data_IF_558386872591
#
_entry.id   IF_558386872591
#
_cell.length_a   1.000
_cell.length_b   1.000
_cell.length_c   1.000
_cell.angle_alpha   90.00
_cell.angle_beta   90.00
_cell.angle_gamma   90.00
#
_symmetry.space_group_name_H-M   'P 1'
#
loop_
_entity.id
_entity.type
_entity.pdbx_description
1 polymer ?
#
# COMPACT_ATOMS: atom_id res chain seq x y z
N UNK A 1 13.66 12.69 2.31
CA UNK A 1 12.98 13.28 1.08
C UNK A 1 11.74 11.66 0.64
N UNK A 2 10.66 11.95 0.13
CA UNK A 2 9.67 11.04 -0.13
C UNK A 2 9.73 10.73 -1.75
N UNK A 3 9.70 9.63 -1.93
CA UNK A 3 10.15 9.41 -3.22
C UNK A 3 8.99 8.26 -3.86
N UNK A 4 8.49 8.88 -4.92
CA UNK A 4 7.19 8.25 -5.96
C UNK A 4 8.15 6.84 -6.00
N UNK A 5 6.85 6.00 -6.07
CA UNK A 5 7.15 4.77 -6.69
C UNK A 5 7.66 3.48 -5.72
N UNK A 6 8.17 4.03 -4.65
CA UNK A 6 8.65 2.88 -3.27
C UNK A 6 7.21 3.16 -2.79
N UNK A 7 7.51 1.51 -1.75
CA UNK A 7 6.69 1.61 -0.56
C UNK A 7 7.35 1.78 1.00
N UNK A 8 6.53 2.00 1.30
CA UNK A 8 6.86 3.09 3.23
C UNK A 8 5.80 2.49 3.88
N UNK A 9 6.51 2.30 4.98
CA UNK A 9 5.63 1.90 6.42
C UNK A 9 4.95 3.57 6.65
N UNK A 10 4.02 3.75 7.33
CA UNK A 10 3.39 4.42 7.92
C UNK A 10 2.99 4.59 9.50
N UNK A 11 3.92 5.63 10.16
CA UNK A 11 3.18 6.06 11.60
C UNK A 11 1.89 5.62 11.99
N UNK A 12 2.62 4.51 13.08
CA UNK A 12 1.13 4.35 13.60
C UNK A 12 0.09 5.36 14.21
N UNK A 13 0.64 6.76 14.71
CA UNK A 13 0.32 8.10 15.63
C UNK A 13 -0.63 8.83 14.03
N UNK A 14 -0.44 8.27 12.75
CA UNK A 14 -1.39 8.97 11.82
C UNK A 14 -2.74 8.36 11.82
N UNK A 15 -2.70 6.80 11.99
CA UNK A 15 -3.95 5.40 11.83
C UNK A 15 -4.64 6.31 13.59
N UNK A 16 -4.10 6.30 14.81
CA UNK A 16 -4.20 7.03 15.75
C UNK A 16 -5.16 8.27 15.49
N UNK A 17 -4.70 9.04 14.82
CA UNK A 17 -5.04 10.63 14.48
C UNK A 17 -6.45 10.29 13.54
N UNK A 18 -6.63 9.89 12.90
CA UNK A 18 -7.57 9.63 11.83
C UNK A 18 -8.87 8.65 12.15
N UNK A 19 -8.47 7.46 12.95
CA UNK A 19 -9.11 6.92 13.82
C UNK A 19 -10.74 5.99 12.32
N UNK A 20 -9.78 6.29 11.44
CA UNK A 20 -11.25 5.80 10.32
C UNK A 20 -10.71 3.93 10.31
N UNK A 21 -12.04 3.64 10.44
CA UNK A 21 -12.24 1.66 10.70
C UNK A 21 -11.80 1.57 9.60
N UNK A 22 -12.06 1.84 8.05
CA UNK A 22 -12.04 1.20 6.98
C UNK A 22 -10.25 1.39 5.88
N UNK A 23 -9.72 2.10 6.76
CA UNK A 23 -8.42 2.07 6.37
C UNK A 23 -7.73 0.96 7.02
N UNK A 24 -6.64 0.38 6.00
CA UNK A 24 -5.96 -0.84 6.00
C UNK A 24 -4.66 -0.26 7.33
N UNK A 25 -5.17 -0.13 8.69
CA UNK A 25 -4.20 0.00 9.83
C UNK A 25 -3.11 -1.32 9.52
N UNK A 26 -2.44 -0.56 10.41
CA UNK A 26 -0.99 -1.57 10.85
C UNK A 26 -1.90 -2.36 11.91
N UNK A 27 -0.64 -3.50 11.52
CA UNK A 27 -1.13 -5.02 12.21
C UNK A 27 -0.34 -4.82 13.91
N UNK A 28 -0.61 -4.95 14.75
CA UNK A 28 0.20 -5.02 16.31
C UNK A 28 1.63 -5.97 15.98
N UNK A 29 2.62 -5.44 16.28
CA UNK A 29 3.85 -5.83 16.59
C UNK A 29 3.86 -7.16 17.21
N UNK A 30 4.12 -8.56 17.07
CA UNK A 30 4.74 -9.28 17.69
C UNK A 30 5.99 -10.08 18.09
N UNK A 31 6.37 -11.21 18.75
CA UNK A 31 7.27 -11.49 18.76
C UNK A 31 8.47 -11.99 17.89
N UNK A 32 7.45 -11.87 16.38
CA UNK A 32 8.39 -11.85 15.37
C UNK A 32 8.36 -10.70 15.01
N UNK A 33 8.14 -9.56 15.41
CA UNK A 33 8.79 -7.96 14.89
C UNK A 33 7.48 -7.18 14.58
N UNK A 34 7.99 -6.01 14.19
CA UNK A 34 7.01 -5.01 13.83
C UNK A 34 6.11 -4.98 12.38
N UNK A 35 4.64 -5.40 12.69
CA UNK A 35 4.01 -6.04 11.57
C UNK A 35 2.99 -4.33 11.31
N UNK A 36 4.40 -3.55 10.11
CA UNK A 36 3.77 -2.54 9.75
C UNK A 36 2.88 -3.02 8.19
N UNK A 37 1.65 -2.54 7.67
CA UNK A 37 1.56 -2.55 6.54
C UNK A 37 1.97 -1.46 6.12
N UNK A 38 3.06 -1.83 4.73
CA UNK A 38 3.61 -1.17 3.55
C UNK A 38 2.24 -0.47 2.69
N UNK A 39 2.79 0.46 2.26
CA UNK A 39 1.75 1.36 1.61
C UNK A 39 2.75 1.88 0.36
N UNK A 40 2.12 1.71 -0.93
CA UNK A 40 2.64 2.20 -2.51
C UNK A 40 2.51 3.80 -2.48
N UNK A 41 4.04 4.78 -2.49
CA UNK A 41 3.41 6.28 -2.55
C UNK A 41 3.33 6.01 -4.04
N UNK A 42 2.08 6.54 -4.61
CA UNK A 42 1.42 6.47 -5.80
C UNK A 42 1.60 8.08 -6.65
N UNK A 43 1.07 8.91 -5.94
CA UNK A 43 1.03 10.48 -6.19
C UNK A 43 1.41 11.25 -5.24
N UNK A 44 2.23 12.63 -6.00
CA UNK A 44 2.60 13.77 -4.89
C UNK A 44 1.09 15.12 -5.37
N UNK A 45 0.87 15.49 -4.63
CA UNK A 45 0.03 16.54 -5.01
C UNK A 45 0.86 17.66 -4.06
N UNK A 46 1.08 18.48 -4.96
CA UNK A 46 2.01 19.86 -4.40
C UNK A 46 0.89 20.49 -3.26
N UNK A 47 -0.01 21.09 -4.03
CA UNK A 47 -1.11 21.43 -2.98
C UNK A 47 -1.27 20.98 -1.54
N UNK A 48 -0.70 21.63 -0.75
CA UNK A 48 -0.72 21.00 0.58
C UNK A 48 0.41 20.14 0.94
N UNK A 49 1.57 19.20 -0.03
CA UNK A 49 2.19 18.65 0.82
C UNK A 49 1.54 17.41 0.80
N UNK A 50 1.05 16.69 0.37
CA UNK A 50 0.22 15.73 1.05
C UNK A 50 0.76 14.73 -0.66
N UNK A 51 1.24 13.26 0.24
CA UNK A 51 1.31 11.92 -0.95
C UNK A 51 -0.24 11.04 -0.62
N UNK A 52 -0.66 10.83 -1.63
CA UNK A 52 -1.52 9.65 -1.90
C UNK A 52 -0.52 8.15 -1.67
N UNK A 53 -0.86 7.27 -1.08
CA UNK A 53 -0.43 6.05 -0.70
C UNK A 53 -1.45 4.67 -0.85
N UNK A 54 -0.92 3.74 -1.28
CA UNK A 54 -1.91 2.65 -1.94
C UNK A 54 -1.45 1.78 -0.72
N UNK A 55 -2.39 1.37 -0.36
CA UNK A 55 -2.25 -0.12 1.05
C UNK A 55 -1.77 -1.37 -0.31
N UNK A 56 -1.54 -2.49 0.22
CA UNK A 56 -2.09 -3.93 -0.32
C UNK A 56 -1.86 -4.81 0.08
N UNK A 57 -2.66 -6.25 0.21
CA UNK A 57 -2.90 -7.10 1.01
C UNK A 57 -1.99 -8.38 0.10
N UNK A 58 -1.90 -9.38 1.68
CA UNK A 58 -1.73 -10.80 1.10
C UNK A 58 -3.27 -11.98 1.20
N UNK A 59 -4.22 -11.08 0.78
CA UNK A 59 -5.00 -11.97 0.26
C UNK A 59 -5.80 -11.53 -1.05
N UNK A 60 -5.34 -12.48 -1.40
CA UNK A 60 -4.82 -12.58 -3.32
C UNK A 60 -5.93 -12.99 -3.66
N UNK A 61 -6.62 -14.02 -2.59
CA UNK A 61 -8.26 -15.30 -3.55
C UNK A 61 -9.27 -14.16 -3.06
N UNK A 62 -9.30 -13.49 -1.95
CA UNK A 62 -10.43 -12.49 -1.76
C UNK A 62 -10.41 -11.35 -2.44
N UNK A 63 -9.12 -10.75 -2.80
CA UNK A 63 -9.64 -9.76 -4.12
C UNK A 63 -9.99 -9.91 -5.23
N UNK A 64 -8.96 -10.94 -5.83
CA UNK A 64 -9.05 -11.46 -7.30
C UNK A 64 -11.28 -11.82 -7.11
N UNK A 65 -11.24 -12.80 -6.19
CA UNK A 65 -13.54 -12.45 -6.46
C UNK A 65 -13.85 -10.69 -6.20
N UNK A 66 -13.40 -10.29 -5.64
CA UNK A 66 -13.76 -8.63 -6.04
C UNK A 66 -13.41 -8.02 -7.41
N UNK A 67 -12.32 -8.13 -7.91
CA UNK A 67 -11.94 -7.85 -9.60
C UNK A 67 -12.80 -8.27 -10.43
N UNK A 68 -12.90 -9.73 -10.37
CA UNK A 68 -13.21 -10.69 -11.51
C UNK A 68 -15.01 -9.86 -11.26
N UNK A 69 -15.67 -9.56 -10.27
CA UNK A 69 -17.17 -8.98 -9.99
C UNK A 69 -17.34 -7.52 -10.50
N UNK A 70 -16.03 -7.00 -10.36
CA UNK A 70 -16.12 -5.52 -11.04
C UNK A 70 -15.52 -5.59 -12.96
N UNK A 71 -15.04 -6.76 -13.26
CA UNK A 71 -14.80 -6.81 -14.68
C UNK A 71 -15.69 -7.57 -15.30
N UNK A 72 -16.37 -8.48 -14.80
CA UNK A 72 -18.27 -9.13 -15.12
C UNK A 72 -18.87 -7.80 -15.57
N UNK A 73 -18.85 -6.70 -13.85
CA UNK A 73 -19.71 -5.84 -14.49
C UNK A 73 -20.05 -4.47 -15.12
N UNK A 74 -18.49 -4.13 -15.29
CA UNK A 74 -18.23 -2.97 -15.58
C UNK A 74 -17.32 -3.13 -16.81
N UNK A 75 -17.01 -4.37 -17.13
CA UNK A 75 -15.57 -4.48 -18.04
C UNK A 75 -14.41 -3.88 -17.57
N UNK A 76 -13.99 -3.53 -16.71
CA UNK A 76 -13.03 -2.90 -15.85
C UNK A 76 -12.97 -2.95 -14.70
N UNK A 77 -11.82 -2.93 -13.54
CA UNK A 77 -11.68 -2.36 -12.24
C UNK A 77 -10.99 -1.65 -12.14
N UNK A 78 -11.24 -0.48 -11.72
CA UNK A 78 -10.16 0.61 -10.88
C UNK A 78 -10.12 0.76 -9.48
N UNK A 79 -10.79 -0.33 -8.76
CA UNK A 79 -10.82 -0.23 -7.11
C UNK A 79 -9.68 -1.22 -6.28
N UNK A 80 -9.14 -2.38 -7.58
CA UNK A 80 -8.06 -3.00 -6.97
C UNK A 80 -6.91 -3.36 -8.11
N UNK A 81 -5.84 -3.22 -8.00
CA UNK A 81 -5.13 -3.87 -8.69
C UNK A 81 -4.04 -5.44 -7.97
N UNK A 82 -3.08 -5.91 -9.07
CA UNK A 82 -2.39 -6.93 -8.59
C UNK A 82 -1.02 -6.47 -9.59
N UNK A 83 -0.18 -7.14 -8.40
CA UNK A 83 1.16 -6.40 -8.60
C UNK A 83 1.83 -7.63 -7.72
N UNK A 84 3.72 -7.39 -7.86
CA UNK A 84 4.51 -8.34 -7.35
C UNK A 84 5.27 -7.88 -6.50
N UNK A 85 5.61 -8.26 -5.27
CA UNK A 85 6.58 -7.65 -3.79
C UNK A 85 6.91 -8.93 -3.35
N UNK A 86 8.23 -8.32 -4.01
CA UNK A 86 9.37 -9.48 -3.55
C UNK A 86 8.80 -11.15 -4.17
N UNK A 87 8.49 -11.24 -5.40
CA UNK A 87 8.33 -12.17 -5.98
C UNK A 87 6.76 -12.72 -5.57
N UNK A 88 6.20 -12.38 -4.46
CA UNK A 88 4.71 -12.92 -4.25
C UNK A 88 4.01 -11.66 -4.72
N UNK A 89 2.33 -12.39 -5.66
CA UNK A 89 1.68 -11.56 -5.77
C UNK A 89 0.36 -11.05 -4.61
N UNK A 90 0.52 -9.54 -4.94
CA UNK A 90 -0.24 -8.79 -3.91
C UNK A 90 -1.69 -8.41 -4.55
N UNK A 91 -2.58 -7.57 -3.69
CA UNK A 91 -3.44 -7.07 -4.21
C UNK A 91 -3.34 -5.52 -3.79
N UNK A 92 -3.43 -4.70 -4.65
CA UNK A 92 -3.13 -2.99 -4.28
C UNK A 92 -4.58 -2.41 -3.87
N UNK A 93 -5.27 -1.86 -2.99
CA UNK A 93 -6.21 -1.92 -2.71
C UNK A 93 -6.41 -0.10 -3.08
N UNK A 94 -6.65 0.30 -4.46
CA UNK A 94 -7.00 1.62 -4.91
C UNK A 94 -8.14 2.60 -4.28
N UNK A 95 -9.34 1.28 -4.00
CA UNK A 95 -10.57 1.58 -3.53
C UNK A 95 -10.04 2.56 -1.78
N UNK A 96 -9.29 1.75 -1.33
CA UNK A 96 -8.73 2.28 0.26
C UNK A 96 -7.49 2.98 0.00
N UNK A 97 -6.78 3.65 -1.10
CA UNK A 97 -5.90 4.59 -0.97
C UNK A 97 -6.54 5.73 -0.07
N UNK A 98 -5.13 6.74 0.61
CA UNK A 98 -5.40 7.95 1.52
C UNK A 98 -4.10 8.91 1.35
N UNK A 99 -4.57 9.65 1.62
CA UNK A 99 -4.00 10.88 1.41
C UNK A 99 -2.57 11.08 3.10
N UNK A 100 -1.12 11.49 2.82
CA UNK A 100 -0.47 11.47 4.32
C UNK A 100 0.66 12.75 3.72
N UNK A 101 1.03 13.32 5.16
CA UNK A 101 1.87 13.95 4.75
C UNK A 101 3.21 13.44 4.99
N UNK A 102 4.39 13.99 4.88
CA UNK A 102 5.84 13.89 4.97
C UNK A 102 6.00 13.35 6.18
N UNK A 103 5.51 13.61 7.41
CA UNK A 103 5.54 13.90 8.84
C UNK A 103 5.19 12.30 9.12
N UNK A 104 4.01 12.04 8.21
CA UNK A 104 3.71 10.53 8.91
C UNK A 104 4.42 9.15 8.01
N UNK A 105 5.28 9.21 7.24
CA UNK A 105 6.23 8.11 6.88
C UNK A 105 6.62 7.79 7.94
N UNK A 106 7.39 6.39 8.38
CA UNK A 106 8.34 5.99 9.27
C UNK A 106 9.45 5.75 8.51
N UNK A 107 9.47 4.48 7.63
CA UNK A 107 10.94 4.65 6.41
C UNK A 107 10.41 3.57 5.18
N UNK A 108 10.88 3.67 4.39
CA UNK A 108 11.00 2.76 3.07
C UNK A 108 11.41 1.41 3.21
N UNK A 109 9.97 0.53 2.97
CA UNK A 109 10.51 -1.05 2.82
C UNK A 109 11.51 -0.96 2.02
N UNK A 110 12.70 -1.57 2.76
CA UNK A 110 13.60 -1.86 2.41
C UNK A 110 13.70 -3.69 2.05
N UNK A 111 14.52 -4.43 1.48
CA UNK A 111 14.36 -5.89 1.41
C UNK A 111 15.50 -6.25 2.22
N UNK A 112 15.31 -7.32 2.85
CA UNK A 112 16.48 -7.07 3.81
C UNK A 112 18.05 -7.99 3.20
N UNK A 113 17.74 -8.67 2.16
CA UNK A 113 18.21 -9.66 1.62
C UNK A 113 19.51 -8.43 0.72
N UNK A 114 19.07 -7.41 -0.25
CA UNK A 114 19.54 -6.74 -1.05
C UNK A 114 20.09 -4.99 -0.32
N UNK A 115 19.44 -5.22 0.85
CA UNK A 115 19.41 -3.79 1.40
C UNK A 115 18.27 -2.55 0.42
N UNK A 116 18.10 -2.87 -0.54
CA UNK A 116 17.64 -1.86 -1.25
C UNK A 116 16.11 -1.82 -1.07
N UNK A 117 15.57 -1.06 -1.41
CA UNK A 117 14.32 -0.20 -1.58
C UNK A 117 13.24 -1.26 -2.15
N UNK A 118 12.28 -2.20 -1.84
CA UNK A 118 11.48 -2.98 -2.85
C UNK A 118 10.83 -2.02 -3.78
N UNK A 119 10.97 -2.35 -5.12
CA UNK A 119 10.84 -2.32 -6.72
C UNK A 119 9.74 -2.78 -6.68
N UNK A 120 8.41 -2.16 -7.21
CA UNK A 120 7.36 -2.95 -7.98
C UNK A 120 8.13 -3.65 -8.95
N UNK A 121 7.60 -5.23 -9.98
CA UNK A 121 7.83 -5.52 -10.95
C UNK A 121 7.16 -4.33 -11.47
N UNK A 122 7.58 -3.99 -13.18
CA UNK A 122 7.15 -3.32 -14.46
C UNK A 122 6.40 -3.95 -15.00
N UNK A 123 6.09 -5.67 -14.66
CA UNK A 123 4.52 -6.39 -14.67
C UNK A 123 3.82 -5.73 -13.73
N UNK A 124 3.36 -4.60 -13.82
CA UNK A 124 1.58 -4.37 -13.17
C UNK A 124 1.26 -4.88 -14.22
N UNK A 125 0.22 -5.93 -14.36
CA UNK A 125 -0.34 -6.46 -15.40
C UNK A 125 -1.87 -6.32 -15.30
#
# INVERSE_FOLDING_TARGET
>A
MIQLGNLYFIKQSFFDLVQDSTLPINKPSDEMGEHGRPSFCAIKIDQGNYYWVIPFSHQVEKYQKVYDKNIQKYGRCDTIEFGYVLGEKKAFLLQNMFPVTEGYFKNVYIDKNTKKPIELSEKLK
#
